data_IF_423510907765
#
_entry.id   IF_423510907765
#
_cell.length_a   1.000
_cell.length_b   1.000
_cell.length_c   1.000
_cell.angle_alpha   90.00
_cell.angle_beta   90.00
_cell.angle_gamma   90.00
#
_symmetry.space_group_name_H-M   'P 1'
#
loop_
_entity.id
_entity.type
_entity.pdbx_description
1 polymer ?
#
# COMPACT_ATOMS: atom_id res chain seq x y z
N UNK A 1 3.34 5.28 -10.30
CA UNK A 1 4.27 4.36 -10.64
C UNK A 1 3.70 2.68 -10.61
N UNK A 2 4.66 1.97 -10.96
CA UNK A 2 3.67 0.37 -10.88
C UNK A 2 3.88 -0.20 -8.95
N UNK A 3 3.93 -1.41 -8.92
CA UNK A 3 3.57 -2.23 -8.12
C UNK A 3 5.19 -1.67 -6.93
N UNK A 4 4.92 -1.27 -5.83
CA UNK A 4 6.24 -1.21 -4.58
C UNK A 4 5.74 -2.70 -3.81
N UNK A 5 6.26 -3.26 -4.36
CA UNK A 5 6.51 -4.69 -3.77
C UNK A 5 7.86 -4.98 -3.58
N UNK A 6 7.82 -6.28 -2.58
CA UNK A 6 9.10 -6.72 -1.90
C UNK A 6 9.07 -8.38 -1.99
N UNK A 7 9.67 -9.21 -2.30
CA UNK A 7 10.17 -10.58 -2.47
C UNK A 7 11.17 -10.80 -0.88
N UNK A 8 11.16 -11.98 -0.42
CA UNK A 8 11.76 -12.60 0.52
C UNK A 8 13.37 -11.84 0.12
N UNK A 9 14.00 -12.28 -0.62
CA UNK A 9 15.55 -11.45 -0.95
C UNK A 9 15.62 -9.78 -0.72
N UNK A 10 14.81 -9.00 -1.21
CA UNK A 10 14.71 -8.02 -0.51
C UNK A 10 14.36 -7.54 0.75
N UNK A 11 13.29 -8.32 1.89
CA UNK A 11 13.34 -8.50 3.18
C UNK A 11 14.39 -8.48 4.06
N UNK A 12 15.26 -10.32 3.41
CA UNK A 12 16.35 -10.70 3.77
C UNK A 12 17.50 -9.04 3.65
N UNK A 13 18.05 -8.74 2.28
CA UNK A 13 18.69 -7.77 2.07
C UNK A 13 18.88 -6.79 2.74
N UNK A 14 17.42 -6.15 3.24
CA UNK A 14 17.12 -4.74 3.82
C UNK A 14 17.70 -5.24 5.51
N UNK A 15 17.63 -6.45 6.23
CA UNK A 15 17.46 -6.77 7.51
C UNK A 15 19.28 -6.43 8.29
N UNK A 16 18.72 -5.08 8.77
CA UNK A 16 20.18 -4.52 9.61
C UNK A 16 20.35 -5.75 10.64
N UNK A 17 21.95 -5.95 10.92
CA UNK A 17 22.35 -6.38 12.33
C UNK A 17 21.94 -6.48 14.01
N UNK A 18 21.41 -5.33 13.87
CA UNK A 18 20.40 -5.29 14.87
C UNK A 18 18.92 -5.50 15.02
N UNK A 19 18.89 -6.41 13.73
CA UNK A 19 17.16 -6.99 13.43
C UNK A 19 15.95 -5.96 13.34
N UNK A 20 16.63 -4.90 12.92
CA UNK A 20 15.75 -3.40 12.03
C UNK A 20 15.94 -4.37 10.46
N UNK A 21 14.88 -3.14 9.88
CA UNK A 21 15.22 -2.71 8.36
C UNK A 21 15.55 -1.91 7.81
N UNK A 22 16.31 -1.46 6.86
CA UNK A 22 16.42 -0.47 6.16
C UNK A 22 16.58 -0.47 4.44
N UNK A 23 15.32 0.30 4.03
CA UNK A 23 15.23 0.08 2.60
C UNK A 23 15.73 1.34 2.04
N UNK A 24 16.54 2.09 2.41
CA UNK A 24 16.85 3.46 1.67
C UNK A 24 17.96 3.46 0.67
N UNK A 25 18.22 1.96 0.17
CA UNK A 25 19.36 2.35 -0.83
C UNK A 25 18.24 1.37 -2.02
N UNK A 26 16.93 0.96 -1.57
CA UNK A 26 16.08 0.56 -2.58
C UNK A 26 15.49 1.53 -3.86
N UNK A 27 15.36 2.97 -3.18
CA UNK A 27 14.60 3.96 -3.68
C UNK A 27 15.70 4.68 -4.70
N UNK A 28 16.93 4.47 -4.04
CA UNK A 28 18.45 5.95 -4.00
C UNK A 28 18.61 6.17 -6.05
N UNK A 29 18.13 5.44 -6.46
CA UNK A 29 18.50 5.26 -8.27
C UNK A 29 17.49 6.38 -8.80
N UNK A 30 16.07 6.17 -7.94
CA UNK A 30 15.03 6.60 -8.37
C UNK A 30 14.17 7.72 -8.06
N UNK A 31 14.41 8.15 -6.58
CA UNK A 31 13.96 8.73 -5.55
C UNK A 31 14.35 10.63 -6.07
N UNK A 32 15.37 10.55 -7.43
CA UNK A 32 14.97 12.15 -7.11
C UNK A 32 13.72 12.02 -9.05
N UNK A 33 13.55 11.72 -9.32
CA UNK A 33 12.90 11.44 -10.55
C UNK A 33 11.61 11.27 -9.62
N UNK A 34 11.28 10.83 -9.07
CA UNK A 34 9.87 10.38 -8.12
C UNK A 34 9.72 12.00 -7.14
N UNK A 35 10.64 12.34 -6.40
CA UNK A 35 10.43 13.94 -5.61
C UNK A 35 9.98 14.88 -6.85
N UNK A 36 10.43 15.00 -7.99
CA UNK A 36 10.40 15.86 -9.01
C UNK A 36 8.87 15.73 -9.43
N UNK A 37 8.31 14.71 -9.08
CA UNK A 37 6.72 14.84 -10.35
C UNK A 37 5.64 15.69 -9.06
N UNK A 38 4.71 16.33 -9.49
CA UNK A 38 3.64 17.23 -8.82
C UNK A 38 2.88 16.03 -7.52
N UNK A 39 2.41 14.89 -8.32
CA UNK A 39 1.82 13.93 -7.66
C UNK A 39 2.60 12.54 -7.63
N UNK A 40 3.25 11.84 -6.85
CA UNK A 40 3.68 10.34 -7.31
C UNK A 40 3.32 9.61 -6.58
N UNK A 41 2.48 8.74 -7.69
CA UNK A 41 1.36 7.82 -7.04
C UNK A 41 1.85 5.96 -7.12
N UNK A 42 2.28 4.96 -6.24
CA UNK A 42 2.46 4.12 -6.34
C UNK A 42 1.45 2.96 -6.15
N UNK A 43 1.36 2.09 -6.30
CA UNK A 43 0.60 0.63 -6.08
C UNK A 43 1.56 0.11 -4.94
N UNK A 44 0.59 0.11 -3.71
CA UNK A 44 1.06 -0.73 -2.23
C UNK A 44 1.21 -2.10 -2.70
N UNK A 45 1.45 -3.00 -3.44
CA UNK A 45 1.21 -4.15 -3.41
C UNK A 45 1.28 -5.64 -2.24
N UNK A 46 2.06 -4.85 -1.14
CA UNK A 46 2.21 -5.90 0.10
C UNK A 46 1.14 -5.21 1.34
N UNK A 47 0.98 -6.23 1.59
CA UNK A 47 0.47 -5.89 3.40
C UNK A 47 1.37 -5.34 4.05
N UNK A 48 1.47 -4.71 5.32
CA UNK A 48 1.85 -4.14 6.54
C UNK A 48 1.30 -4.68 7.46
N UNK A 49 1.53 -6.31 7.45
CA UNK A 49 0.71 -7.22 8.29
C UNK A 49 1.14 -7.50 9.86
N UNK A 50 2.63 -7.14 9.74
CA UNK A 50 3.42 -7.03 11.25
C UNK A 50 3.87 -8.44 11.29
N UNK A 51 4.70 -8.59 11.91
CA UNK A 51 5.77 -10.06 11.97
C UNK A 51 4.69 -11.48 12.04
N UNK A 52 5.25 -12.72 11.27
CA UNK A 52 6.41 -12.75 10.47
C UNK A 52 6.43 -11.96 9.64
N UNK A 53 7.28 -11.42 8.63
CA UNK A 53 7.61 -10.81 7.79
C UNK A 53 7.73 -11.99 6.52
N UNK A 54 7.07 -11.57 5.84
CA UNK A 54 7.48 -12.77 3.82
C UNK A 54 7.36 -12.02 3.14
N UNK A 55 7.76 -12.28 1.80
CA UNK A 55 7.78 -12.14 0.64
C UNK A 55 6.53 -12.97 -0.20
N UNK A 56 6.52 -13.52 -1.18
CA UNK A 56 5.86 -14.28 -2.00
C UNK A 56 5.67 -15.40 -1.55
N UNK A 57 4.55 -16.31 -1.38
CA UNK A 57 3.09 -16.15 -2.05
C UNK A 57 2.21 -15.00 -1.03
N UNK A 58 2.12 -14.93 -0.02
CA UNK A 58 1.60 -13.80 1.23
C UNK A 58 2.48 -13.26 1.43
N UNK A 59 2.23 -11.42 1.26
CA UNK A 59 3.66 -10.28 1.58
C UNK A 59 2.83 -10.23 3.08
N UNK A 60 4.00 -9.73 4.17
CA UNK A 60 3.55 -8.78 5.28
C UNK A 60 5.20 -8.05 5.05
N UNK A 61 5.02 -7.34 4.63
CA UNK A 61 6.23 -5.93 4.77
C UNK A 61 6.22 -5.21 6.03
N UNK A 62 7.68 -5.31 6.23
CA UNK A 62 8.25 -4.34 7.52
C UNK A 62 7.99 -3.20 7.61
N UNK A 63 7.76 -2.39 8.34
CA UNK A 63 6.49 -1.25 8.83
C UNK A 63 8.12 0.08 8.10
N UNK A 64 9.04 -0.05 7.81
CA UNK A 64 10.59 0.62 7.73
C UNK A 64 10.71 0.75 5.93
N UNK A 65 9.66 -0.59 5.35
CA UNK A 65 9.17 -0.46 3.62
C UNK A 65 8.49 1.03 3.66
N UNK A 66 7.53 1.30 4.00
CA UNK A 66 6.85 2.36 4.02
C UNK A 66 7.33 3.39 4.33
N UNK A 67 8.01 3.63 5.10
CA UNK A 67 9.22 4.53 5.73
C UNK A 67 9.85 5.08 4.35
N UNK A 68 10.61 3.71 3.69
CA UNK A 68 11.57 4.41 2.76
C UNK A 68 10.55 4.81 1.52
N UNK A 69 9.08 4.07 1.22
CA UNK A 69 8.47 4.84 0.27
C UNK A 69 8.17 6.03 0.44
N UNK A 70 8.02 6.25 1.42
CA UNK A 70 7.48 7.62 1.65
C UNK A 70 8.87 9.06 1.42
N UNK A 71 9.97 8.48 1.97
CA UNK A 71 11.35 8.90 1.44
C UNK A 71 11.87 9.14 0.69
N UNK A 72 11.25 7.94 -0.61
CA UNK A 72 11.64 8.18 -2.34
C UNK A 72 10.43 9.25 -2.71
N UNK A 73 9.87 9.78 -1.91
CA UNK A 73 8.54 10.93 -2.20
C UNK A 73 7.60 10.44 -3.11
N UNK A 74 6.72 9.27 -2.57
CA UNK A 74 5.40 8.69 -3.05
C UNK A 74 4.28 9.74 -2.19
N UNK A 75 3.66 10.39 -2.97
CA UNK A 75 2.71 11.28 -2.38
C UNK A 75 1.31 10.50 -1.48
N UNK A 76 1.08 9.68 -2.63
CA UNK A 76 -0.45 8.85 -2.70
C UNK A 76 -0.08 7.10 -3.10
N UNK A 77 -0.52 5.94 -1.96
CA UNK A 77 -0.66 4.60 -1.79
C UNK A 77 -1.68 4.15 -2.56
N UNK A 78 -1.87 3.33 -3.71
CA UNK A 78 -2.82 2.24 -4.04
C UNK A 78 -3.22 1.14 -3.49
N UNK A 79 -3.77 0.90 -2.43
CA UNK A 79 -4.12 -0.23 -1.77
C UNK A 79 -5.19 -1.47 -2.45
N UNK A 80 -5.60 -1.85 -3.36
CA UNK A 80 -6.66 -2.70 -3.95
C UNK A 80 -6.21 -3.18 -4.85
N UNK A 81 -5.49 -4.66 -4.80
CA UNK A 81 -4.46 -5.05 -5.29
C UNK A 81 -5.01 -6.53 -5.35
N UNK A 82 -4.77 -7.21 -5.93
CA UNK A 82 -4.61 -9.12 -5.40
C UNK A 82 -4.47 -9.96 -4.34
N UNK A 83 -3.26 -8.72 -3.47
CA UNK A 83 -2.21 -8.99 -2.65
C UNK A 83 -2.88 -8.53 -1.36
N UNK A 84 -4.00 -7.48 -1.23
CA UNK A 84 -4.39 -6.55 -0.03
C UNK A 84 -4.67 -7.38 0.73
N UNK A 85 -5.62 -8.67 0.56
CA UNK A 85 -5.43 -9.52 2.08
C UNK A 85 -4.78 -10.69 2.40
N UNK A 86 -3.77 -10.53 1.53
CA UNK A 86 -2.80 -12.04 2.21
C UNK A 86 -2.47 -11.95 3.68
N UNK A 87 -2.65 -10.99 4.90
CA UNK A 87 -3.03 -11.08 5.97
C UNK A 87 -4.10 -11.17 6.32
N UNK A 88 -5.42 -11.37 5.58
CA UNK A 88 -6.57 -11.66 6.15
C UNK A 88 -7.10 -10.23 6.33
N UNK A 89 -8.61 -9.81 6.80
CA UNK A 89 -9.11 -8.60 7.48
C UNK A 89 -8.12 -8.04 8.31
N UNK A 90 -7.04 -8.71 9.09
CA UNK A 90 -6.22 -8.20 10.58
C UNK A 90 -5.28 -7.14 10.05
N UNK A 91 -4.78 -7.91 8.86
CA UNK A 91 -3.50 -7.16 7.97
C UNK A 91 -4.01 -6.13 7.07
N UNK A 92 -5.33 -5.83 6.08
CA UNK A 92 -5.55 -5.58 5.85
C UNK A 92 -5.86 -3.89 6.77
N UNK A 93 -6.57 -4.10 7.68
CA UNK A 93 -6.94 -3.23 8.67
C UNK A 93 -5.70 -2.30 9.14
N UNK A 94 -4.53 -3.34 9.87
CA UNK A 94 -3.52 -2.41 10.08
C UNK A 94 -2.75 -2.23 8.89
N UNK A 95 -2.77 -2.33 7.86
CA UNK A 95 -1.84 -2.15 6.27
C UNK A 95 -3.16 -0.25 6.31
N UNK A 96 -4.17 0.00 7.30
CA UNK A 96 -4.88 1.21 6.43
C UNK A 96 -4.33 1.95 7.83
N UNK A 97 -3.94 1.04 8.99
CA UNK A 97 -3.90 1.89 10.24
C UNK A 97 -2.46 2.80 10.01
N UNK A 98 -1.46 1.91 9.75
CA UNK A 98 -0.31 2.07 9.46
C UNK A 98 0.01 3.37 8.36
N UNK A 99 -0.95 3.32 6.89
CA UNK A 99 -1.40 4.76 5.96
C UNK A 99 -1.39 5.55 6.91
N UNK A 100 -2.29 5.73 7.74
CA UNK A 100 -3.23 6.94 8.44
C UNK A 100 -2.30 7.45 9.38
N UNK A 101 -1.42 6.65 10.07
CA UNK A 101 -0.41 7.16 11.35
C UNK A 101 0.65 7.48 10.89
N UNK A 102 1.19 7.63 8.94
CA UNK A 102 2.11 8.07 8.15
C UNK A 102 1.33 9.07 7.66
N UNK A 103 0.24 9.67 7.70
CA UNK A 103 -0.39 10.27 7.37
C UNK A 103 -0.97 10.64 5.76
N UNK A 104 -0.10 9.47 4.87
CA UNK A 104 -0.09 8.71 4.06
C UNK A 104 -1.61 8.82 3.19
N UNK A 105 -1.89 9.98 2.28
CA UNK A 105 -2.96 9.92 1.55
C UNK A 105 -3.71 8.34 0.50
N UNK A 106 -4.31 7.80 0.75
CA UNK A 106 -4.34 6.07 -0.29
C UNK A 106 -5.54 5.82 -0.71
N UNK A 107 -6.15 4.94 -1.83
CA UNK A 107 -6.92 4.45 -2.15
C UNK A 107 -6.99 3.06 -2.48
N UNK A 108 -8.28 2.60 -2.66
CA UNK A 108 -8.67 1.46 -2.63
C UNK A 108 -9.20 0.22 -1.68
N UNK A 109 -8.80 0.30 -0.12
CA UNK A 109 -8.83 -0.63 0.75
C UNK A 109 -9.99 0.30 1.51
N UNK A 110 -11.14 -0.58 2.67
CA UNK A 110 -11.87 -0.13 3.27
C UNK A 110 -12.30 -0.87 4.12
N UNK A 111 -12.14 -0.34 5.38
CA UNK A 111 -12.48 -1.98 6.96
C UNK A 111 -13.69 -1.75 6.86
N UNK A 112 -14.55 -0.95 6.29
CA UNK A 112 -16.35 -1.16 5.89
C UNK A 112 -16.32 -0.34 5.11
N UNK A 113 -18.37 -0.68 4.73
CA UNK A 113 -19.10 0.40 3.54
C UNK A 113 -18.85 1.75 4.23
N UNK A 114 -19.26 1.96 5.65
CA UNK A 114 -19.21 3.52 6.04
C UNK A 114 -17.89 4.34 5.72
N UNK A 115 -16.48 3.69 6.06
CA UNK A 115 -15.55 4.29 5.82
C UNK A 115 -15.32 4.34 4.54
N UNK A 116 -16.02 3.42 3.33
CA UNK A 116 -15.62 3.69 2.31
C UNK A 116 -16.65 4.60 1.64
N UNK A 117 -17.79 5.26 2.18
CA UNK A 117 -18.63 5.97 1.96
C UNK A 117 -18.67 7.61 2.03
N UNK A 118 -17.28 7.37 2.93
CA UNK A 118 -16.38 8.77 3.53
C UNK A 118 -15.47 9.32 2.83
N UNK A 119 -14.77 7.93 2.50
CA UNK A 119 -12.92 8.54 1.93
C UNK A 119 -13.42 8.17 -0.04
N UNK A 120 -14.34 7.74 -0.05
CA UNK A 120 -14.37 6.83 -1.57
C UNK A 120 -15.22 8.21 -2.96
N UNK A 121 -14.08 8.44 -3.72
CA UNK A 121 -13.19 8.51 -3.99
C UNK A 121 -12.44 9.44 -3.20
N UNK A 122 -11.09 9.24 -2.98
CA UNK A 122 -9.74 9.69 -3.06
C UNK A 122 -10.17 11.04 -3.85
N UNK A 123 -9.77 12.15 -3.40
CA UNK A 123 -9.78 13.40 -3.95
C UNK A 123 -8.52 13.85 -3.21
N UNK A 124 -7.46 14.41 -4.29
CA UNK A 124 -6.52 15.20 -4.41
C UNK A 124 -6.27 16.49 -4.82
N UNK A 125 -5.60 17.81 -4.15
CA UNK A 125 -5.66 18.92 -4.52
C UNK A 125 -4.24 19.08 -4.64
N UNK A 126 -3.76 19.67 -5.79
CA UNK A 126 -2.54 20.26 -6.28
C UNK A 126 -2.32 20.97 -7.17
N UNK A 127 -1.65 22.21 -7.41
CA UNK A 127 -1.52 23.43 -8.37
C UNK A 127 -2.51 23.57 -9.47
N UNK A 128 -3.89 23.98 -8.20
CA UNK A 128 -4.99 24.23 -8.42
C UNK A 128 -6.05 23.24 -9.52
N UNK A 129 -5.28 22.05 -9.36
CA UNK A 129 -5.88 21.29 -10.02
C UNK A 129 -6.37 20.08 -8.81
N UNK A 130 -8.13 19.83 -9.15
CA UNK A 130 -8.70 18.54 -8.17
C UNK A 130 -8.71 17.03 -8.92
N UNK A 131 -7.63 16.39 -8.31
CA UNK A 131 -7.99 15.01 -9.04
C UNK A 131 -8.65 13.99 -8.26
N UNK A 132 -9.38 13.29 -8.62
CA UNK A 132 -10.22 11.78 -8.33
C UNK A 132 -9.34 10.84 -8.43
N UNK A 133 -8.88 10.02 -7.35
CA UNK A 133 -8.26 8.41 -7.73
C UNK A 133 -9.63 7.40 -7.09
N UNK A 134 -10.09 6.81 -8.23
CA UNK A 134 -10.67 5.56 -8.07
C UNK A 134 -9.52 4.34 -8.16
N UNK A 135 -9.38 3.57 -7.68
CA UNK A 135 -8.63 1.91 -7.74
C UNK A 135 -9.77 0.69 -7.14
N UNK A 136 -9.36 -0.19 -7.56
CA UNK A 136 -10.07 -1.31 -8.02
C UNK A 136 -9.39 -2.87 -8.02
N UNK A 137 -9.44 -3.63 -7.73
CA UNK A 137 -9.18 -5.18 -8.04
C UNK A 137 -9.75 -5.43 -8.54
N UNK A 138 -9.94 -7.13 -9.68
CA UNK A 138 -10.27 -7.62 -9.84
C UNK A 138 -10.92 -8.70 -8.76
N UNK A 139 -9.65 -9.83 -7.91
CA UNK A 139 -10.17 -10.24 -6.95
C UNK A 139 -8.67 -10.26 -5.53
N UNK A 140 -8.66 -11.05 -4.92
CA UNK A 140 -7.91 -10.79 -4.04
C UNK A 140 -7.00 -13.02 -4.06
N UNK A 141 -6.40 -13.10 -4.74
CA UNK A 141 -6.22 -14.30 -4.93
C UNK A 141 -6.75 -15.49 -4.11
N UNK A 142 -8.31 -15.43 -4.48
CA UNK A 142 -8.79 -16.15 -4.15
C UNK A 142 -9.41 -16.38 -2.51
N UNK A 143 -8.76 -14.92 -2.30
CA UNK A 143 -9.19 -15.03 -0.25
C UNK A 143 -10.24 -14.20 -0.32
N UNK A 144 -11.62 -14.79 0.80
CA UNK A 144 -12.76 -14.54 0.86
C UNK A 144 -12.85 -12.90 1.14
N UNK A 145 -13.59 -11.61 0.34
CA UNK A 145 -13.52 -10.46 0.86
C UNK A 145 -14.59 -10.39 2.22
N UNK A 146 -13.97 -9.95 3.72
CA UNK A 146 -15.49 -9.82 4.37
C UNK A 146 -16.87 -9.26 4.28
N UNK A 147 -17.61 -9.61 4.12
CA UNK A 147 -19.59 -9.12 3.91
C UNK A 147 -19.01 -7.69 4.67
N UNK A 148 -19.71 -6.49 4.57
CA UNK A 148 -20.55 -5.98 3.39
C UNK A 148 -19.81 -5.15 2.37
N UNK A 149 -17.87 -5.63 2.41
CA UNK A 149 -17.12 -4.66 1.20
C UNK A 149 -17.08 -5.52 0.19
N UNK A 150 -18.15 -6.28 -0.64
CA UNK A 150 -18.13 -6.45 -2.09
C UNK A 150 -19.16 -5.72 -2.60
N UNK A 151 -19.18 -4.87 -3.30
CA UNK A 151 -20.40 -5.09 -4.69
C UNK A 151 -19.46 -5.97 -5.78
N UNK A 152 -19.83 -7.22 -5.89
CA UNK A 152 -19.65 -8.00 -6.95
C UNK A 152 -20.26 -6.92 -7.84
N UNK A 153 -19.57 -6.06 -9.47
CA UNK A 153 -19.39 -5.61 -10.09
C UNK A 153 -19.72 -6.82 -11.54
N UNK A 154 -20.41 -8.19 -11.53
CA UNK A 154 -19.76 -8.83 -12.67
C UNK A 154 -21.41 -9.71 -12.35
N UNK A 155 -22.13 -9.21 -13.56
CA UNK A 155 -23.44 -9.94 -13.77
C UNK A 155 -23.07 -10.73 -15.36
#
# INVERSE_FOLDING_TARGET
MGDLMQHQAQIDAARTAVGTYDYSACFARVKEQIAQADVAIGNLEVTLGGKPYQGYPTFSAPDEYLLAIQEAGFDVLLTANNHCLDRGKPGLERTIQQLEAHNIPFAGTYRNVAERTQRYPLFIEKKGFRIALLNYTYGTNGIPVPSPQHRQFYR
#
